data_IF_134881146813
#
_entry.id   IF_134881146813
#
_cell.length_a   1.000
_cell.length_b   1.000
_cell.length_c   1.000
_cell.angle_alpha   90.00
_cell.angle_beta   90.00
_cell.angle_gamma   90.00
#
_symmetry.space_group_name_H-M   'P 1'
#
loop_
_entity.id
_entity.type
_entity.pdbx_description
1 polymer ?
#
# COMPACT_ATOMS: atom_id res chain seq x y z
N UNK A 1 7.99 -2.11 7.56
CA UNK A 1 6.42 -1.96 7.16
C UNK A 1 5.58 -1.05 7.63
N UNK A 2 5.00 -0.19 8.09
CA UNK A 2 4.21 -0.14 9.05
C UNK A 2 3.07 0.83 8.44
N UNK A 3 2.13 0.47 9.43
CA UNK A 3 0.81 1.04 9.01
C UNK A 3 -0.52 0.13 8.04
N UNK A 4 0.37 -1.03 7.63
CA UNK A 4 -0.69 -1.79 7.12
C UNK A 4 -2.26 -2.47 7.30
N UNK A 5 -1.85 -2.56 8.55
CA UNK A 5 -3.19 -3.00 9.98
C UNK A 5 -4.31 -1.68 9.69
N UNK A 6 -3.76 -0.48 10.09
CA UNK A 6 -4.35 0.76 10.05
C UNK A 6 -4.79 1.12 8.96
N UNK A 7 -4.03 0.98 7.57
CA UNK A 7 -5.18 1.28 6.52
C UNK A 7 -6.22 0.17 6.09
N UNK A 8 -5.73 -1.07 6.56
CA UNK A 8 -6.82 -1.97 6.45
C UNK A 8 -8.48 -1.46 7.23
N UNK A 9 -8.06 -1.15 8.42
CA UNK A 9 -9.07 -0.49 8.80
C UNK A 9 -9.46 0.71 8.83
N UNK A 10 -9.10 1.08 7.71
CA UNK A 10 -9.98 2.43 6.79
C UNK A 10 -11.22 2.23 6.71
N UNK A 11 -12.17 2.80 7.27
CA UNK A 11 -13.83 2.43 6.53
C UNK A 11 -13.89 2.40 5.11
N UNK A 12 -14.41 1.35 4.18
CA UNK A 12 -14.48 1.27 2.42
C UNK A 12 -13.52 0.65 1.87
N UNK A 13 -11.98 0.16 2.76
CA UNK A 13 -11.29 -0.66 2.54
C UNK A 13 -11.65 -1.75 2.54
N UNK A 14 -11.68 -2.23 0.93
CA UNK A 14 -11.71 -3.96 1.02
C UNK A 14 -10.62 -5.16 1.17
N UNK A 15 -9.33 -4.26 0.92
CA UNK A 15 -7.91 -5.22 0.70
C UNK A 15 -6.72 -4.19 0.76
N UNK A 16 -5.80 -4.90 1.90
CA UNK A 16 -4.31 -4.11 1.55
C UNK A 16 -3.98 -5.40 1.43
N UNK A 17 -2.91 -5.40 0.43
CA UNK A 17 -1.72 -6.09 0.34
C UNK A 17 -0.33 -6.08 -0.28
N UNK A 18 0.63 -6.74 0.86
CA UNK A 18 2.04 -6.71 0.34
C UNK A 18 2.55 -7.16 0.10
N UNK A 19 3.44 -7.46 -1.15
CA UNK A 19 4.32 -8.31 -2.30
C UNK A 19 5.68 -8.63 -1.43
N UNK A 20 5.95 -7.67 -0.63
CA UNK A 20 7.57 -7.43 -0.05
C UNK A 20 7.43 -7.79 1.28
N UNK A 21 8.24 -8.56 1.38
CA UNK A 21 8.53 -9.34 2.49
C UNK A 21 9.76 -8.00 3.50
N UNK A 22 9.52 -8.10 5.11
CA UNK A 22 10.22 -7.08 5.19
C UNK A 22 12.03 -7.53 5.36
N UNK A 23 12.71 -6.46 5.09
CA UNK A 23 14.22 -7.06 5.29
C UNK A 23 14.63 -7.75 3.83
N UNK A 24 13.85 -7.80 2.69
CA UNK A 24 13.71 -8.40 1.48
C UNK A 24 14.34 -6.74 0.99
N UNK A 25 15.71 -7.24 -0.33
CA UNK A 25 16.22 -6.39 -1.43
C UNK A 25 15.16 -5.94 -2.43
N UNK A 26 15.01 -4.64 -2.28
CA UNK A 26 14.32 -3.98 -3.52
C UNK A 26 14.76 -3.53 -4.26
N UNK A 27 14.53 -3.89 -5.57
CA UNK A 27 15.33 -3.64 -6.87
C UNK A 27 14.47 -3.46 -7.91
N UNK A 28 14.33 -2.34 -8.27
CA UNK A 28 13.67 -2.15 -9.70
C UNK A 28 14.01 -2.42 -11.10
N UNK A 29 13.38 -3.30 -11.57
CA UNK A 29 13.41 -4.79 -13.09
C UNK A 29 12.57 -3.61 -14.14
N UNK A 30 11.88 -2.57 -13.80
CA UNK A 30 11.12 -1.91 -15.16
C UNK A 30 10.02 -3.00 -15.60
N UNK A 31 9.46 -4.09 -14.58
CA UNK A 31 8.44 -4.96 -14.88
C UNK A 31 7.41 -4.80 -14.20
N UNK A 32 6.09 -5.68 -14.43
CA UNK A 32 4.91 -5.44 -13.50
C UNK A 32 5.47 -6.36 -11.99
N UNK A 33 6.41 -6.51 -11.50
CA UNK A 33 7.07 -7.43 -10.09
C UNK A 33 7.16 -6.23 -9.36
N UNK A 34 7.43 -5.02 -9.72
CA UNK A 34 7.99 -3.78 -9.08
C UNK A 34 6.89 -3.16 -8.15
N UNK A 35 5.66 -3.69 -8.44
CA UNK A 35 4.74 -3.17 -6.99
C UNK A 35 5.26 -4.13 -6.16
N UNK A 36 5.45 -3.03 -5.12
CA UNK A 36 5.70 -3.66 -3.54
C UNK A 36 4.13 -3.75 -2.44
N UNK A 37 2.68 -3.63 -3.48
CA UNK A 37 1.23 -4.25 -2.93
C UNK A 37 0.60 -3.22 -3.48
N UNK A 38 -1.11 -3.77 -3.28
CA UNK A 38 -1.93 -2.71 -3.21
C UNK A 38 -2.60 -2.22 -2.36
N UNK A 39 -3.94 -1.48 -2.25
CA UNK A 39 -4.75 -1.25 -1.62
C UNK A 39 -5.99 -0.82 -2.54
N UNK A 40 -7.24 -1.82 -1.87
CA UNK A 40 -8.52 -1.62 -2.53
C UNK A 40 -9.39 -0.84 -1.78
N UNK A 41 -10.14 -0.11 -2.54
CA UNK A 41 -10.81 0.68 -1.51
C UNK A 41 -12.74 0.75 -2.76
N UNK A 42 -13.82 0.53 -2.07
CA UNK A 42 -14.83 0.43 -2.83
C UNK A 42 -15.62 1.69 -1.92
N UNK A 43 -16.74 2.66 -2.69
CA UNK A 43 -17.76 3.12 -2.11
C UNK A 43 -18.55 3.22 -3.82
N UNK A 44 -19.99 4.06 -3.72
CA UNK A 44 -20.84 4.27 -4.47
C UNK A 44 -20.58 5.44 -5.08
N UNK A 45 -19.40 6.06 -4.52
CA UNK A 45 -18.98 7.62 -5.36
C UNK A 45 -17.46 7.60 -5.74
N UNK A 46 -17.12 8.34 -6.31
CA UNK A 46 -16.04 7.89 -7.12
C UNK A 46 -14.92 9.11 -6.29
N UNK A 47 -15.39 9.91 -5.87
CA UNK A 47 -14.41 10.95 -5.42
C UNK A 47 -14.19 10.72 -3.73
N UNK A 48 -15.01 10.01 -3.08
CA UNK A 48 -15.19 9.44 -2.27
C UNK A 48 -14.39 8.11 -2.12
N UNK A 49 -14.24 6.99 -3.28
CA UNK A 49 -13.28 6.08 -3.29
C UNK A 49 -11.80 6.67 -3.50
N UNK A 50 -11.67 7.30 -4.10
CA UNK A 50 -10.10 8.00 -4.17
C UNK A 50 -9.81 8.82 -2.74
N UNK A 51 -10.78 9.75 -1.96
CA UNK A 51 -10.63 10.02 -0.65
C UNK A 51 -10.12 8.95 0.61
N UNK A 52 -10.69 7.79 0.09
CA UNK A 52 -10.38 6.14 1.01
C UNK A 52 -8.77 5.81 0.68
N UNK A 53 -8.76 5.47 -0.82
CA UNK A 53 -7.45 5.44 -1.10
C UNK A 53 -6.40 6.20 -0.69
N UNK A 54 -6.62 7.45 -0.52
CA UNK A 54 -5.52 8.47 -0.48
C UNK A 54 -5.28 8.24 1.29
N UNK A 55 -6.35 7.98 2.21
CA UNK A 55 -6.34 8.43 3.61
C UNK A 55 -5.78 7.01 3.59
N UNK A 56 -5.93 5.84 2.97
CA UNK A 56 -4.96 4.68 3.52
C UNK A 56 -3.43 4.26 3.25
N UNK A 57 -3.51 4.77 2.06
CA UNK A 57 -1.91 5.15 1.49
C UNK A 57 -1.24 5.86 2.57
N UNK A 58 -1.86 6.92 2.95
CA UNK A 58 -0.76 8.02 3.62
C UNK A 58 -0.44 7.17 5.21
N UNK A 59 -1.26 6.04 5.65
CA UNK A 59 -1.22 5.57 7.01
C UNK A 59 -0.06 4.66 6.24
N UNK A 60 0.27 4.25 5.19
CA UNK A 60 1.17 3.24 5.28
C UNK A 60 2.80 3.90 5.17
N UNK A 61 3.70 3.69 5.61
CA UNK A 61 4.97 4.21 5.95
C UNK A 61 6.04 2.69 5.95
N UNK A 62 6.81 2.86 4.68
CA UNK A 62 8.32 2.06 4.46
C UNK A 62 9.37 3.05 4.78
N UNK A 63 10.24 1.74 5.74
CA UNK A 63 11.62 2.15 5.74
C UNK A 63 12.15 1.38 4.81
N UNK A 64 13.21 1.84 4.16
CA UNK A 64 14.19 1.43 3.13
C UNK A 64 15.41 1.71 3.63
N UNK A 65 16.34 0.76 3.60
CA UNK A 65 17.88 0.55 3.77
C UNK A 65 18.41 1.07 2.11
N UNK A 66 19.34 2.22 1.79
CA UNK A 66 20.18 2.11 0.71
C UNK A 66 20.83 0.47 0.61
N UNK A 67 21.47 0.00 -0.65
CA UNK A 67 22.37 -0.71 -0.67
C UNK A 67 23.46 -0.37 0.09
N UNK A 68 24.47 -1.88 0.89
CA UNK A 68 26.04 -0.87 1.23
C UNK A 68 26.44 -0.30 -0.35
#
# INVERSE_FOLDING_TARGET
IHGGSQAAAVPGVAEVQFCVEPNTPIVRKGDYRDRMGHVIAASPDRVRTEAIIQRAVNLISWSISPFP
#
